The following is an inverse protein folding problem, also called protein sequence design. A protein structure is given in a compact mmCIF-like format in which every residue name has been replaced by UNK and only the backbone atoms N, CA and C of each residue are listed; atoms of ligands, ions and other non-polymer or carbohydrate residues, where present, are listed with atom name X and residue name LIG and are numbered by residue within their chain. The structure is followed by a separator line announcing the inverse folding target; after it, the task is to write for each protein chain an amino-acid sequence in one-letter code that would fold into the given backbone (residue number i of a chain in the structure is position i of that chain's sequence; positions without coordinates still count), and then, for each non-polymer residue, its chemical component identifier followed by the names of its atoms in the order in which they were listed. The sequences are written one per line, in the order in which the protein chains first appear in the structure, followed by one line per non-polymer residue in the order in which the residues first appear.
data_IF_492289697256
#
_entry.id   IF_492289697256
#
_cell.length_a   1.000
_cell.length_b   1.000
_cell.length_c   1.000
_cell.angle_alpha   90.00
_cell.angle_beta   90.00
_cell.angle_gamma   90.00
#
_symmetry.space_group_name_H-M   'P 1'
#
loop_
_entity.id
_entity.type
_entity.pdbx_description
1 polymer ?
#
# COMPACT_ATOMS: atom_id res chain seq x y z
N UNK A 1 12.25 11.08 -24.38
CA UNK A 1 10.79 10.82 -23.46
C UNK A 1 9.74 11.15 -24.74
N UNK A 2 9.50 12.11 -25.72
CA UNK A 2 8.54 12.25 -26.78
C UNK A 2 8.27 11.37 -27.54
N UNK A 3 8.67 10.53 -27.39
CA UNK A 3 8.04 9.07 -28.82
C UNK A 3 7.27 8.27 -28.22
N UNK A 4 7.07 7.87 -27.00
CA UNK A 4 5.99 7.38 -26.15
C UNK A 4 4.70 7.54 -25.90
N UNK A 5 4.17 8.78 -26.29
CA UNK A 5 2.94 9.45 -25.88
C UNK A 5 2.04 10.24 -27.70
N UNK A 6 2.70 9.87 -28.70
CA UNK A 6 1.74 9.97 -29.79
C UNK A 6 0.88 9.08 -29.78
N UNK A 7 -0.14 9.34 -29.86
CA UNK A 7 -1.80 8.66 -29.87
C UNK A 7 -2.06 7.84 -28.63
N UNK A 8 -1.66 8.26 -27.00
CA UNK A 8 -2.11 7.78 -25.90
C UNK A 8 -2.85 8.94 -25.31
N UNK A 9 -3.97 8.29 -24.63
CA UNK A 9 -5.13 9.48 -24.06
C UNK A 9 -3.96 10.10 -22.58
N UNK A 10 -5.14 11.41 -22.58
CA UNK A 10 -4.16 12.59 -22.24
C UNK A 10 -4.20 12.09 -20.64
N UNK A 11 -5.17 11.22 -20.20
CA UNK A 11 -5.10 10.69 -18.58
C UNK A 11 -3.82 9.93 -18.61
N UNK A 12 -3.84 8.75 -19.31
CA UNK A 12 -2.55 8.08 -19.29
C UNK A 12 -1.28 8.54 -19.01
N UNK A 13 -1.13 9.69 -19.80
CA UNK A 13 0.32 10.86 -19.95
C UNK A 13 -0.04 11.05 -18.59
N UNK A 14 -0.90 11.81 -18.15
CA UNK A 14 -1.02 12.13 -16.44
C UNK A 14 -1.19 11.13 -15.71
N UNK A 15 -1.06 10.22 -15.64
CA UNK A 15 -0.72 8.73 -15.01
C UNK A 15 0.70 8.68 -14.78
N UNK A 16 1.24 8.80 -15.68
CA UNK A 16 2.45 8.53 -16.00
C UNK A 16 3.32 9.01 -15.55
N UNK A 17 3.18 10.68 -15.74
CA UNK A 17 3.38 11.76 -14.69
C UNK A 17 3.56 11.61 -13.23
N UNK A 18 2.27 11.48 -13.11
CA UNK A 18 1.99 11.14 -11.71
C UNK A 18 3.10 9.76 -10.98
N UNK A 19 3.04 8.98 -12.00
CA UNK A 19 3.60 7.41 -11.53
C UNK A 19 5.45 7.61 -10.30
N UNK A 20 5.25 8.66 -9.93
CA UNK A 20 7.03 9.09 -9.63
C UNK A 20 6.80 9.29 -7.97
N UNK A 21 7.98 9.30 -6.96
CA UNK A 21 8.17 9.82 -5.75
C UNK A 21 7.46 11.37 -5.82
N UNK A 22 8.43 11.98 -6.23
CA UNK A 22 8.72 13.35 -6.55
C UNK A 22 8.69 13.80 -8.40
N UNK A 23 8.36 15.31 -8.61
CA UNK A 23 8.31 15.59 -9.24
C UNK A 23 9.78 16.42 -9.95
N UNK A 24 9.92 16.07 -10.93
CA UNK A 24 11.12 17.00 -11.04
C UNK A 24 10.27 18.57 -12.14
N UNK A 25 11.00 19.82 -12.24
CA UNK A 25 10.58 21.01 -13.14
C UNK A 25 9.84 20.96 -14.27
N UNK A 26 10.17 19.95 -15.02
CA UNK A 26 9.45 19.36 -16.35
C UNK A 26 8.71 18.76 -16.17
N UNK A 27 7.93 17.86 -15.35
CA UNK A 27 6.99 16.91 -15.17
C UNK A 27 6.13 17.34 -14.47
N UNK A 28 6.54 18.63 -13.42
CA UNK A 28 5.18 19.13 -12.99
C UNK A 28 4.63 20.19 -14.09
N UNK A 29 5.34 20.71 -14.65
CA UNK A 29 5.22 21.95 -15.82
C UNK A 29 3.73 20.94 -16.63
N UNK A 30 4.35 19.56 -17.20
CA UNK A 30 3.83 18.93 -18.00
C UNK A 30 2.19 18.43 -17.60
N UNK A 31 2.58 18.16 -16.48
CA UNK A 31 1.12 17.96 -15.24
C UNK A 31 0.32 18.84 -15.08
N UNK A 32 0.81 20.42 -14.87
CA UNK A 32 0.11 21.46 -14.62
C UNK A 32 -0.75 21.82 -16.24
N UNK A 33 -0.06 21.73 -17.02
CA UNK A 33 -0.65 21.57 -18.62
C UNK A 33 -2.14 20.52 -19.06
N UNK A 34 -1.35 19.30 -18.35
CA UNK A 34 -2.24 18.15 -18.60
C UNK A 34 -3.56 18.44 -18.18
N UNK A 35 -3.59 19.32 -16.32
CA UNK A 35 -4.63 18.97 -15.65
C UNK A 35 -5.30 20.37 -16.38
N UNK A 36 -5.13 21.16 -17.55
CA UNK A 36 -5.74 22.15 -17.52
C UNK A 36 -6.41 22.05 -19.48
N UNK A 37 -6.28 20.48 -19.98
CA UNK A 37 -7.31 19.54 -20.65
C UNK A 37 -8.05 19.37 -19.97
N UNK A 38 -9.14 19.09 -21.46
CA UNK A 38 -10.62 18.05 -21.02
C UNK A 38 -10.00 16.96 -20.82
N UNK A 39 -10.13 16.74 -19.48
CA UNK A 39 -10.10 15.23 -19.24
C UNK A 39 -11.15 14.54 -18.73
N UNK A 40 -11.30 13.37 -19.11
CA UNK A 40 -12.12 12.01 -18.56
C UNK A 40 -11.62 12.05 -16.84
N UNK A 41 -12.03 12.79 -16.12
CA UNK A 41 -11.40 12.36 -14.62
C UNK A 41 -11.98 10.96 -14.11
N UNK A 42 -13.36 10.36 -13.95
CA UNK A 42 -13.90 9.12 -13.92
C UNK A 42 -12.58 7.80 -14.48
N UNK A 43 -12.50 8.22 -15.85
CA UNK A 43 -11.75 7.22 -16.33
C UNK A 43 -10.17 7.43 -16.07
N UNK A 44 -9.26 8.95 -15.23
CA UNK A 44 -8.33 8.66 -14.58
C UNK A 44 -8.24 8.33 -13.25
N UNK A 45 -9.46 8.49 -12.58
CA UNK A 45 -9.57 7.97 -11.06
C UNK A 45 -9.54 6.23 -11.28
N UNK A 46 -10.37 5.49 -12.14
CA UNK A 46 -10.44 4.19 -12.19
C UNK A 46 -9.15 3.60 -12.43
N UNK A 47 -8.53 4.25 -13.38
CA UNK A 47 -7.22 3.76 -14.13
C UNK A 47 -6.08 4.00 -12.79
N UNK A 48 -5.83 4.82 -12.34
CA UNK A 48 -5.71 4.86 -11.21
C UNK A 48 -5.61 4.42 -10.21
N UNK A 49 -6.89 3.99 -9.78
CA UNK A 49 -7.11 2.53 -8.24
C UNK A 49 -6.89 1.09 -9.36
N UNK A 50 -6.90 1.13 -10.65
CA UNK A 50 -6.05 -0.21 -10.78
C UNK A 50 -4.72 -0.14 -11.08
N UNK A 51 -3.91 0.44 -11.30
CA UNK A 51 -2.74 0.85 -11.06
C UNK A 51 -2.20 1.12 -9.63
N UNK A 52 -2.82 1.16 -8.68
CA UNK A 52 -1.89 1.44 -7.67
C UNK A 52 -1.36 3.09 -7.39
N UNK A 53 -2.16 3.99 -8.43
CA UNK A 53 -1.47 5.36 -8.97
C UNK A 53 -2.48 6.90 -8.00
N UNK A 54 -3.45 6.17 -7.44
CA UNK A 54 -4.15 6.83 -6.53
C UNK A 54 -3.64 7.75 -5.50
N UNK A 55 -2.87 7.40 -4.44
CA UNK A 55 -2.41 8.17 -3.68
C UNK A 55 -1.20 9.25 -4.19
N UNK A 56 -0.09 8.85 -5.49
CA UNK A 56 0.42 9.85 -6.43
C UNK A 56 -0.42 11.07 -6.95
N UNK A 57 -0.92 10.28 -7.26
CA UNK A 57 -2.50 11.41 -8.02
C UNK A 57 -2.58 12.13 -7.36
N UNK A 58 -3.33 11.84 -6.13
CA UNK A 58 -3.99 13.25 -5.04
C UNK A 58 -2.72 13.91 -4.47
N UNK A 59 -1.90 13.55 -4.13
CA UNK A 59 -0.18 14.02 -3.60
C UNK A 59 -0.16 15.20 -5.06
N UNK A 60 0.20 14.90 -5.88
CA UNK A 60 0.90 15.73 -7.20
C UNK A 60 -0.08 16.76 -7.59
N UNK A 61 -1.56 16.05 -8.35
CA UNK A 61 -2.82 17.30 -8.34
C UNK A 61 -2.90 17.98 -7.27
N UNK A 62 -2.68 17.47 -5.87
CA UNK A 62 -3.11 18.68 -5.09
C UNK A 62 -1.48 19.29 -4.66
N UNK A 63 -0.04 19.17 -4.95
CA UNK A 63 0.70 20.38 -5.09
C UNK A 63 1.34 21.07 -5.83
N UNK A 64 0.40 20.58 -7.11
CA UNK A 64 0.46 21.39 -8.56
C UNK A 64 -0.95 22.56 -8.30
N UNK A 65 -2.12 21.90 -8.42
CA UNK A 65 -3.22 22.62 -8.48
C UNK A 65 -4.56 22.20 -7.49
N UNK A 66 -4.07 22.70 -6.68
CA UNK A 66 -5.29 22.02 -5.74
C UNK A 66 -7.07 22.34 -6.02
N UNK A 67 -7.47 22.37 -6.96
CA UNK A 67 -8.49 23.10 -7.54
C UNK A 67 -8.78 22.06 -9.23
N UNK A 68 -8.01 21.76 -9.76
CA UNK A 68 -7.60 20.92 -11.17
C UNK A 68 -9.26 20.16 -11.30
N UNK A 69 -9.38 18.91 -10.53
CA UNK A 69 -11.03 18.24 -10.91
C UNK A 69 -12.00 18.70 -10.48
N UNK A 70 -13.14 18.56 -11.08
CA UNK A 70 -14.35 18.88 -10.27
C UNK A 70 -14.80 18.39 -9.01
N UNK A 71 -15.47 19.66 -8.21
CA UNK A 71 -15.32 19.26 -7.26
C UNK A 71 -15.81 17.98 -6.65
N UNK A 72 -17.18 16.99 -7.10
CA UNK A 72 -17.38 15.59 -6.71
C UNK A 72 -16.07 15.23 -7.04
N UNK A 73 -15.25 15.02 -8.16
CA UNK A 73 -14.44 14.12 -8.34
C UNK A 73 -12.97 14.75 -7.24
N UNK A 74 -12.99 15.90 -7.08
CA UNK A 74 -12.06 16.23 -5.87
C UNK A 74 -12.17 15.55 -4.35
N UNK A 75 -13.68 15.39 -4.24
CA UNK A 75 -13.82 14.62 -2.77
C UNK A 75 -13.60 13.45 -2.83
N UNK A 76 -13.91 12.82 -4.06
CA UNK A 76 -13.53 11.07 -4.16
C UNK A 76 -12.32 10.81 -4.13
N UNK A 77 -11.00 11.52 -4.52
CA UNK A 77 -9.93 11.38 -4.61
C UNK A 77 -9.59 11.53 -2.99
N UNK A 78 -9.75 13.03 -2.32
CA UNK A 78 -9.77 13.01 -0.91
C UNK A 78 -9.99 12.11 -0.16
N UNK A 79 -11.10 11.70 -0.13
CA UNK A 79 -11.88 10.64 0.65
C UNK A 79 -11.04 9.15 0.32
N UNK A 80 -10.59 8.71 -0.79
CA UNK A 80 -10.04 7.88 -0.82
C UNK A 80 -8.37 7.49 -0.71
N UNK A 81 -8.10 8.76 -0.47
CA UNK A 81 -6.76 9.11 0.06
C UNK A 81 -6.65 9.18 1.88
N UNK A 82 -7.53 9.37 1.92
CA UNK A 82 -7.68 9.46 3.33
C UNK A 82 -7.98 8.19 4.48
N UNK A 83 -8.96 7.37 3.61
CA UNK A 83 -9.14 6.34 3.61
C UNK A 83 -8.08 5.50 3.62
N UNK A 84 -7.22 5.52 2.75
CA UNK A 84 -5.98 4.31 2.45
C UNK A 84 -4.59 5.13 3.73
N UNK A 85 -5.03 6.51 3.59
CA UNK A 85 -3.72 6.82 4.56
C UNK A 85 -4.56 6.53 6.53
N UNK A 86 -5.17 6.41 6.88
CA UNK A 86 -5.65 5.55 8.24
C UNK A 86 -5.74 4.10 7.89
N UNK A 87 -5.85 3.75 7.05
CA UNK A 87 -5.07 2.18 6.78
C UNK A 87 -3.97 1.69 6.86
N UNK A 88 -3.04 2.78 6.28
CA UNK A 88 -1.70 2.54 6.53
C UNK A 88 -0.78 2.78 7.46
N UNK A 89 -1.31 3.93 8.77
CA UNK A 89 -1.25 4.33 9.95
C UNK A 89 -2.18 3.11 10.91
N UNK A 90 -2.97 2.54 10.43
CA UNK A 90 -3.23 1.39 11.20
C UNK A 90 -2.23 0.61 11.26
N UNK A 91 -2.10 -0.35 9.63
CA UNK A 91 -1.13 -1.40 9.79
C UNK A 91 0.65 -1.15 10.42
N UNK A 92 0.78 0.61 10.04
CA UNK A 92 2.24 0.60 11.13
C UNK A 92 2.05 0.68 12.01
N UNK A 93 1.05 0.92 12.99
CA UNK A 93 1.04 0.87 14.21
C UNK A 93 0.90 -1.17 14.54
N UNK A 94 0.09 -1.65 13.89
CA UNK A 94 -0.12 -3.38 14.17
C UNK A 94 1.23 -3.94 13.83
N UNK A 95 2.26 -3.20 12.84
CA UNK A 95 3.33 -3.92 12.61
C UNK A 95 4.70 -3.93 13.59
N UNK A 96 4.29 -2.64 14.22
CA UNK A 96 5.25 -2.09 15.38
C UNK A 96 4.95 -2.86 16.97
N UNK A 97 3.41 -2.84 16.99
CA UNK A 97 2.83 -3.57 18.19
C UNK A 97 3.34 -5.48 17.92
N UNK A 98 3.17 -5.98 16.54
CA UNK A 98 3.96 -7.37 16.20
C UNK A 98 5.42 -7.63 16.75
N UNK A 99 5.52 -6.70 16.14
CA UNK A 99 7.34 -6.63 15.79
C UNK A 99 8.17 -6.42 17.58
N UNK A 100 7.37 -5.90 18.21
CA UNK A 100 7.91 -5.65 19.86
C UNK A 100 7.38 -6.78 20.68
N UNK A 101 6.37 -7.04 20.03
CA UNK A 101 6.02 -8.57 21.24
C UNK A 101 6.79 -9.76 20.63
N UNK A 102 7.20 -9.69 19.49
CA UNK A 102 8.05 -11.11 18.76
C UNK A 102 9.26 -10.71 19.77
N UNK A 103 9.90 -9.19 19.09
CA UNK A 103 11.29 -9.18 20.33
C UNK A 103 11.00 -8.98 21.50
N UNK A 104 10.23 -8.73 22.24
CA UNK A 104 10.33 -9.52 23.78
C UNK A 104 10.00 -10.24 24.60
N UNK A 105 9.85 -10.84 23.44
CA UNK A 105 9.83 -12.99 23.73
C UNK A 105 11.21 -13.54 23.01
N UNK A 106 12.10 -12.70 22.54
CA UNK A 106 13.40 -13.20 22.23
C UNK A 106 13.28 -13.68 20.96
N UNK A 107 12.02 -13.30 19.72
CA UNK A 107 11.79 -14.04 18.79
C UNK A 107 12.69 -12.66 17.53
N UNK A 108 13.50 -12.85 16.98
CA UNK A 108 13.89 -11.90 15.87
C UNK A 108 12.78 -11.55 14.52
N UNK A 109 12.18 -10.64 14.31
CA UNK A 109 11.44 -10.38 13.76
C UNK A 109 11.74 -9.22 12.67
N UNK A 110 11.21 -9.02 11.65
CA UNK A 110 11.39 -7.76 10.44
C UNK A 110 10.44 -7.87 9.95
N UNK A 111 10.00 -6.54 9.56
CA UNK A 111 8.60 -6.18 8.61
C UNK A 111 9.24 -6.40 7.32
N UNK A 112 8.52 -6.56 6.45
CA UNK A 112 8.85 -7.29 4.80
C UNK A 112 7.39 -5.95 4.41
N UNK A 113 7.63 -5.54 3.17
CA UNK A 113 6.66 -5.22 2.44
C UNK A 113 6.13 -3.83 3.00
N UNK A 114 5.37 -3.96 2.68
CA UNK A 114 3.92 -3.05 3.45
C UNK A 114 4.27 -1.59 4.09
N UNK A 115 4.03 -1.14 5.23
CA UNK A 115 4.32 0.11 5.70
C UNK A 115 6.34 0.96 5.28
N UNK A 116 6.75 -0.85 5.62
CA UNK A 116 8.41 -0.34 5.55
C UNK A 116 8.53 -0.11 4.15
N UNK A 117 8.30 -0.59 3.16
CA UNK A 117 8.30 -0.81 2.16
C UNK A 117 7.94 0.96 1.53
N UNK A 118 6.35 1.07 1.64
CA UNK A 118 6.08 2.19 1.59
C UNK A 118 7.08 3.35 1.94
N UNK A 119 7.81 3.57 3.38
CA UNK A 119 8.48 4.71 3.65
C UNK A 119 9.45 4.73 3.12
N UNK A 120 10.41 3.45 2.65
CA UNK A 120 11.43 3.33 1.76
C UNK A 120 11.33 3.95 0.59
N UNK A 121 10.52 3.18 -0.28
CA UNK A 121 9.75 4.03 -2.06
C UNK A 121 9.93 5.52 -1.79
N UNK A 122 8.59 5.94 -0.84
CA UNK A 122 7.54 6.80 -1.30
C UNK A 122 8.20 8.01 -0.08
N UNK A 123 8.71 7.40 0.59
CA UNK A 123 8.98 8.40 2.00
C UNK A 123 8.05 8.91 2.83
N UNK A 124 6.72 7.99 3.06
CA UNK A 124 5.58 7.99 3.54
C UNK A 124 4.80 6.60 3.36
N UNK A 125 4.25 6.73 4.59
CA UNK A 125 3.54 5.36 5.04
C UNK A 125 1.97 4.98 3.98
N UNK A 126 1.59 6.53 3.87
CA UNK A 126 0.29 6.59 3.36
C UNK A 126 0.47 6.69 1.71
N UNK A 127 1.76 6.57 1.19
CA UNK A 127 1.52 6.82 -0.63
C UNK A 127 1.70 5.15 -1.05
N UNK A 128 1.81 4.22 -0.64
CA UNK A 128 1.85 3.13 -1.39
C UNK A 128 0.29 2.17 -0.77
N UNK A 129 -0.90 1.94 -1.68
CA UNK A 129 -1.64 1.14 -0.32
C UNK A 129 -1.09 -0.40 -0.65
N UNK A 130 -1.32 -0.80 0.70
CA UNK A 130 -1.16 -2.27 1.06
C UNK A 130 -1.85 -2.90 1.40
N UNK A 131 -2.60 -4.01 1.63
CA UNK A 131 -3.79 -4.77 2.16
C UNK A 131 -3.36 -5.80 3.16
N UNK A 132 -2.46 -6.26 3.52
CA UNK A 132 -1.57 -7.05 4.71
C UNK A 132 0.00 -6.63 5.49
N UNK A 133 0.41 -7.44 6.10
CA UNK A 133 1.20 -7.30 6.59
C UNK A 133 1.99 -8.60 6.89
N UNK A 134 3.49 -8.53 5.70
CA UNK A 134 4.15 -9.65 5.67
C UNK A 134 5.39 -9.33 7.03
N UNK A 135 5.55 -10.46 7.73
CA UNK A 135 6.50 -10.85 8.48
C UNK A 135 7.45 -11.78 8.64
N UNK A 136 8.68 -10.89 8.61
CA UNK A 136 9.61 -12.40 8.38
C UNK A 136 10.59 -12.55 9.89
N UNK A 137 10.52 -13.81 9.60
CA UNK A 137 10.89 -14.91 11.03
C UNK A 137 11.88 -15.48 11.08
N UNK A 138 12.76 -16.07 11.79
CA UNK A 138 13.73 -18.06 11.59
C UNK A 138 13.03 -18.70 11.94
N UNK A 139 13.01 -19.65 10.88
CA UNK A 139 11.61 -20.80 10.25
C UNK A 139 11.79 -21.69 11.95
N UNK A 140 12.88 -21.44 12.50
CA UNK A 140 13.28 -22.35 13.69
C UNK A 140 11.99 -21.63 15.17
N UNK A 141 11.98 -20.51 15.03
CA UNK A 141 11.04 -19.81 15.97
C UNK A 141 9.07 -19.92 15.76
N UNK A 142 9.42 -20.58 14.33
CA UNK A 142 7.91 -20.46 13.85
C UNK A 142 6.98 -20.99 15.06
N UNK A 143 6.75 -22.03 15.31
CA UNK A 143 6.25 -22.82 16.39
C UNK A 143 5.78 -21.82 17.52
N UNK A 144 7.30 -20.81 18.52
CA UNK A 144 7.04 -20.19 19.11
C UNK A 144 6.60 -18.75 18.82
N UNK A 145 6.35 -18.33 17.61
CA UNK A 145 6.00 -16.84 16.92
C UNK A 145 4.22 -16.93 17.24
N UNK A 146 3.86 -18.10 16.21
CA UNK A 146 2.24 -18.57 15.80
C UNK A 146 1.78 -18.73 17.13
N UNK A 147 1.94 -19.52 18.16
CA UNK A 147 1.44 -19.95 19.79
C UNK A 147 1.84 -18.39 20.47
N UNK A 148 2.38 -17.49 20.14
CA UNK A 148 2.85 -16.22 20.69
C UNK A 148 1.39 -15.53 20.33
N UNK A 149 1.85 -15.65 18.67
CA UNK A 149 0.34 -14.52 18.24
C UNK A 149 -1.27 -15.00 17.97
N UNK A 150 -1.30 -16.14 18.73
CA UNK A 150 -2.73 -16.70 18.75
C UNK A 150 -3.18 -16.31 20.23
N UNK A 151 -1.87 -16.31 21.28
CA UNK A 151 -2.15 -15.54 22.68
C UNK A 151 -2.29 -14.18 22.65
N UNK A 152 -2.10 -13.67 21.47
CA UNK A 152 -2.23 -12.10 20.91
C UNK A 152 -3.94 -11.60 20.47
N UNK A 153 -4.51 -13.13 19.80
CA UNK A 153 -5.48 -12.89 19.12
C UNK A 153 -5.26 -13.09 17.47
N UNK A 154 -4.24 -13.35 17.55
CA UNK A 154 -4.31 -13.90 15.54
C UNK A 154 -3.93 -15.73 15.22
N UNK A 155 -5.07 -15.89 14.47
CA UNK A 155 -4.56 -17.18 14.66
C UNK A 155 -4.85 -17.51 12.85
N UNK A 156 -4.15 -18.58 12.64
CA UNK A 156 -4.12 -19.15 11.32
C UNK A 156 -5.11 -19.42 10.86
N UNK A 157 -5.06 -18.59 9.34
CA UNK A 157 -6.35 -18.53 8.35
C UNK A 157 -6.09 -19.26 6.90
N UNK A 158 -6.35 -19.96 6.11
CA UNK A 158 -7.68 -20.83 6.95
C UNK A 158 -6.88 -21.84 7.78
N UNK A 159 -7.97 -22.36 8.79
CA UNK A 159 -7.62 -23.17 9.94
C UNK A 159 -7.18 -24.57 9.57
N UNK A 160 -5.71 -24.89 9.77
CA UNK A 160 -4.94 -26.02 9.50
C UNK A 160 -5.24 -27.32 10.24
N UNK A 161 -5.45 -28.27 9.68
CA UNK A 161 -5.06 -29.60 10.58
C UNK A 161 -3.68 -29.65 10.94
N UNK A 162 -2.80 -30.47 11.92
CA UNK A 162 -1.49 -30.67 12.04
C UNK A 162 -0.49 -30.82 10.72
N UNK A 163 -1.89 -32.39 9.92
CA UNK A 163 -1.20 -32.97 8.87
C UNK A 163 -1.51 -31.98 7.80
N UNK A 164 -2.18 -31.14 7.50
CA UNK A 164 -2.20 -30.10 6.73
C UNK A 164 -1.14 -28.86 6.54
N UNK A 165 -0.70 -28.37 8.06
CA UNK A 165 0.22 -27.36 8.43
C UNK A 165 1.55 -28.24 8.09
N UNK A 166 2.24 -29.41 8.56
CA UNK A 166 2.93 -29.85 7.80
C UNK A 166 3.40 -30.19 6.74
N UNK A 167 2.48 -30.29 6.11
CA UNK A 167 2.46 -30.29 4.47
C UNK A 167 2.84 -29.10 3.62
N UNK A 168 2.51 -27.79 3.82
CA UNK A 168 2.22 -26.64 3.65
C UNK A 168 3.37 -26.07 3.83
N UNK A 169 4.21 -26.27 5.57
CA UNK A 169 5.57 -25.61 5.32
C UNK A 169 6.57 -26.35 4.77
N UNK A 170 6.37 -27.84 4.36
CA UNK A 170 7.52 -28.23 3.07
C UNK A 170 7.36 -27.57 2.05
N UNK A 171 6.32 -26.95 1.47
CA UNK A 171 6.39 -26.53 0.12
C UNK A 171 6.18 -25.37 0.15
N UNK A 172 5.54 -24.45 1.13
CA UNK A 172 5.77 -23.20 1.69
C UNK A 172 6.81 -22.41 2.71
N UNK A 173 6.78 -21.20 2.35
CA UNK A 173 7.35 -20.42 3.29
C UNK A 173 6.51 -19.38 4.12
N UNK A 174 5.09 -19.19 3.52
CA UNK A 174 4.41 -18.64 4.16
C UNK A 174 3.09 -19.01 5.17
N UNK A 175 2.51 -18.46 6.14
CA UNK A 175 1.34 -18.90 6.66
C UNK A 175 0.40 -17.15 6.47
N UNK A 176 -0.20 -17.33 6.78
CA UNK A 176 -1.80 -15.83 7.19
C UNK A 176 -1.89 -16.54 8.13
N UNK A 177 -2.14 -15.24 9.07
CA UNK A 177 -2.98 -14.81 10.70
C UNK A 177 -3.76 -13.71 10.18
N UNK A 178 -4.57 -13.82 11.03
CA UNK A 178 -5.61 -12.65 11.08
C UNK A 178 -6.11 -12.85 12.59
N UNK A 179 -6.17 -11.05 12.71
CA UNK A 179 -6.77 -11.20 14.09
C UNK A 179 -8.23 -11.45 14.20
N UNK A 180 -8.91 -11.96 15.23
CA UNK A 180 -9.87 -12.37 15.68
C UNK A 180 -10.79 -11.36 15.77
N UNK A 181 -10.44 -10.55 15.95
CA UNK A 181 -11.28 -9.27 16.40
C UNK A 181 -11.60 -7.92 15.22
N UNK A 182 -9.98 -7.85 14.95
CA UNK A 182 -10.17 -6.54 13.61
C UNK A 182 -10.40 -7.20 12.28
N UNK A 183 -10.29 -8.44 12.19
CA UNK A 183 -10.11 -9.20 10.74
C UNK A 183 -9.42 -8.71 9.87
N UNK A 184 -8.02 -8.13 10.53
CA UNK A 184 -6.72 -8.15 9.61
C UNK A 184 -6.05 -8.90 9.73
#
# INVERSE_FOLDING_TARGET
MQHLTTGMLLENQLLICVARRSLDSVTATQLAWLVQQKLDWNYLLDSANRHGLTQLLYRHLSSVRPAAAPKEIASKFKDEFLTNSRWAFFHTRELLTIIKVLENNGIPAVGFKGPILSLAAYGDVALRQAGDLDILIKKRDFRRATALLDSEGYAIDPQLTAAQLSSHLRFDCEISLVHQESGC
#
